data_IF_069550177373
#
_entry.id   IF_069550177373
#
_cell.length_a   1.000
_cell.length_b   1.000
_cell.length_c   1.000
_cell.angle_alpha   90.00
_cell.angle_beta   90.00
_cell.angle_gamma   90.00
#
_symmetry.space_group_name_H-M   'P 1'
#
loop_
_entity.id
_entity.type
_entity.pdbx_description
1 polymer ?
#
# COMPACT_ATOMS: atom_id res chain seq x y z
N UNK A 1 -7.66 20.05 8.09
CA UNK A 1 -5.82 19.34 7.96
C UNK A 1 -5.35 19.48 9.61
N UNK A 2 -5.16 17.97 9.79
CA UNK A 2 -4.52 17.56 11.30
C UNK A 2 -3.34 18.30 11.45
N UNK A 3 -3.00 18.75 12.40
CA UNK A 3 -2.01 19.26 12.62
C UNK A 3 -0.57 17.59 12.06
N UNK A 4 0.30 17.96 11.08
CA UNK A 4 0.84 16.84 10.35
C UNK A 4 2.27 16.33 11.73
N UNK A 5 2.35 17.14 12.61
CA UNK A 5 3.42 16.85 13.80
C UNK A 5 2.46 15.75 14.82
N UNK A 6 1.26 15.37 14.70
CA UNK A 6 0.46 14.75 15.34
C UNK A 6 0.33 12.89 15.05
N UNK A 7 0.32 13.03 13.63
CA UNK A 7 0.50 11.63 12.75
C UNK A 7 1.48 10.95 13.12
N UNK A 8 2.94 11.48 13.36
CA UNK A 8 4.25 11.26 13.91
C UNK A 8 4.36 10.27 14.96
N UNK A 9 5.24 9.81 15.45
CA UNK A 9 5.84 8.97 16.69
C UNK A 9 6.05 10.38 17.22
N UNK A 10 6.14 10.33 18.51
CA UNK A 10 6.32 11.51 19.50
C UNK A 10 8.26 12.03 19.38
N UNK A 11 9.30 10.77 19.25
CA UNK A 11 10.10 10.95 19.37
C UNK A 11 10.73 11.31 17.77
N UNK A 12 9.99 11.61 17.39
CA UNK A 12 10.43 12.24 15.87
C UNK A 12 9.70 13.51 15.50
N UNK A 13 10.93 14.59 15.43
CA UNK A 13 10.55 15.67 15.46
C UNK A 13 10.22 16.26 13.70
N UNK A 14 9.11 17.18 13.76
CA UNK A 14 9.26 17.01 12.18
C UNK A 14 10.20 17.81 11.41
N UNK A 15 10.29 18.77 11.83
CA UNK A 15 10.72 19.78 11.61
C UNK A 15 12.18 19.33 11.13
N UNK A 16 12.65 18.49 11.51
CA UNK A 16 14.12 17.86 11.02
C UNK A 16 14.19 16.55 10.57
N UNK A 17 12.89 16.23 10.06
CA UNK A 17 12.55 15.00 9.26
C UNK A 17 13.04 15.43 7.64
N UNK A 18 13.69 15.17 7.09
CA UNK A 18 13.97 15.89 5.67
C UNK A 18 12.95 15.69 4.40
N UNK A 19 12.88 16.84 3.86
CA UNK A 19 11.97 16.36 2.96
C UNK A 19 12.64 16.93 1.15
N UNK A 20 11.78 16.05 0.49
CA UNK A 20 12.17 16.20 -0.70
C UNK A 20 10.87 16.21 -1.90
N UNK A 21 11.07 17.57 -2.15
CA UNK A 21 9.55 17.88 -3.22
C UNK A 21 8.41 17.73 -2.30
N UNK A 22 8.35 18.23 -0.94
CA UNK A 22 7.51 18.02 0.48
C UNK A 22 6.94 16.70 0.32
N UNK A 23 7.88 15.38 0.22
CA UNK A 23 7.74 14.47 0.57
C UNK A 23 8.68 14.17 1.93
N UNK A 24 8.17 13.31 2.96
CA UNK A 24 8.84 13.57 3.67
C UNK A 24 9.51 11.87 3.71
N UNK A 25 10.96 11.94 4.16
CA UNK A 25 11.82 11.03 3.61
C UNK A 25 12.23 10.41 5.22
N UNK A 26 12.09 9.57 5.68
CA UNK A 26 11.94 8.72 6.98
C UNK A 26 12.17 6.82 6.48
N UNK A 27 13.22 7.15 6.11
CA UNK A 27 14.18 5.76 5.61
C UNK A 27 15.08 5.82 6.23
N UNK A 28 15.26 4.26 6.73
CA UNK A 28 16.08 3.79 7.86
C UNK A 28 17.10 2.95 6.93
N UNK A 29 18.27 2.72 7.01
CA UNK A 29 19.41 2.24 6.70
C UNK A 29 19.15 1.27 6.56
N UNK A 30 18.57 0.77 7.61
CA UNK A 30 18.52 -0.87 8.07
C UNK A 30 17.63 -1.76 7.08
N UNK A 31 16.86 -1.00 6.95
CA UNK A 31 15.69 -1.86 6.20
C UNK A 31 15.74 -1.39 4.13
N UNK A 32 16.68 -0.67 4.15
CA UNK A 32 17.18 -0.58 2.53
C UNK A 32 17.74 -1.66 2.66
N UNK A 33 17.84 -2.63 2.57
CA UNK A 33 18.54 -3.95 2.03
C UNK A 33 17.83 -5.42 1.67
N UNK A 34 18.20 -6.24 1.10
CA UNK A 34 17.73 -7.58 0.77
C UNK A 34 16.21 -6.85 -0.67
N UNK A 35 15.70 -7.55 0.00
CA UNK A 35 14.16 -7.38 -1.48
C UNK A 35 13.97 -5.95 -1.57
N UNK A 36 13.90 -5.50 -0.06
CA UNK A 36 13.16 -3.52 -0.14
C UNK A 36 14.23 -3.02 -1.20
N UNK A 37 16.01 -2.94 -1.20
CA UNK A 37 16.60 -2.51 -2.07
C UNK A 37 16.41 -2.78 -3.10
N UNK A 38 16.22 -4.17 -3.59
CA UNK A 38 16.14 -4.64 -5.02
C UNK A 38 14.61 -3.98 -5.85
N UNK A 39 13.49 -4.18 -4.58
CA UNK A 39 12.20 -3.37 -5.72
C UNK A 39 12.09 -1.63 -5.89
N UNK A 40 12.94 -1.52 -4.42
CA UNK A 40 12.75 0.11 -4.52
C UNK A 40 13.47 0.80 -5.67
N UNK A 41 14.64 0.22 -5.85
CA UNK A 41 15.17 0.75 -7.17
C UNK A 41 14.36 0.21 -8.54
N UNK A 42 13.72 -1.23 -8.54
CA UNK A 42 13.42 -1.54 -9.45
C UNK A 42 12.14 -0.93 -9.91
N UNK A 43 11.12 -0.25 -8.95
CA UNK A 43 10.01 0.88 -8.86
C UNK A 43 10.43 2.32 -9.13
N UNK A 44 11.78 2.68 -8.72
CA UNK A 44 12.19 4.03 -9.03
C UNK A 44 12.25 3.69 -10.80
N UNK A 45 13.00 2.97 -11.22
CA UNK A 45 13.19 2.74 -12.81
C UNK A 45 12.09 2.24 -13.16
N UNK A 46 11.01 1.43 -12.97
CA UNK A 46 9.53 1.40 -13.39
C UNK A 46 8.93 2.53 -13.81
N UNK A 47 9.09 3.59 -12.66
CA UNK A 47 7.57 4.86 -12.29
C UNK A 47 7.91 5.54 -13.29
N UNK A 48 8.95 5.72 -14.27
CA UNK A 48 9.01 6.51 -15.62
C UNK A 48 7.88 5.66 -16.87
N UNK A 49 7.77 5.07 -16.81
CA UNK A 49 6.54 3.58 -17.97
C UNK A 49 5.40 3.59 -17.11
N UNK A 50 5.28 3.42 -15.62
CA UNK A 50 4.04 3.01 -15.11
C UNK A 50 2.94 3.59 -15.26
N UNK A 51 2.79 4.68 -15.62
CA UNK A 51 1.31 4.89 -16.15
C UNK A 51 1.00 4.54 -17.94
N UNK A 52 2.17 4.60 -18.28
CA UNK A 52 1.99 4.23 -19.88
C UNK A 52 1.86 2.38 -19.84
N UNK A 53 2.09 1.55 -19.47
CA UNK A 53 1.88 0.76 -18.74
C UNK A 53 0.78 0.01 -18.35
N UNK A 54 0.49 0.60 -17.48
CA UNK A 54 -0.88 0.23 -16.51
C UNK A 54 -1.89 0.51 -17.04
N UNK A 55 -2.18 2.15 -17.90
CA UNK A 55 -3.50 2.50 -18.47
C UNK A 55 -3.56 1.39 -19.94
N UNK A 56 -2.63 1.91 -20.80
CA UNK A 56 -2.88 0.75 -22.08
C UNK A 56 -2.70 -0.67 -22.11
N UNK A 57 -1.14 -0.80 -21.49
CA UNK A 57 -1.62 -2.58 -21.79
C UNK A 57 -1.87 -3.42 -20.83
N UNK A 58 -2.37 -2.94 -19.45
CA UNK A 58 -3.45 -3.08 -18.87
C UNK A 58 -4.90 -3.22 -19.38
N UNK A 59 -4.92 -2.48 -19.99
CA UNK A 59 -6.70 -2.37 -20.73
C UNK A 59 -6.84 -3.07 -21.81
N UNK A 60 -5.91 -3.45 -22.53
CA UNK A 60 -5.68 -4.45 -23.75
C UNK A 60 -5.80 -5.42 -23.40
N UNK A 61 -4.73 -5.77 -22.09
CA UNK A 61 -4.48 -7.44 -21.72
C UNK A 61 -6.06 -7.95 -20.82
N UNK A 62 -6.22 -7.22 -20.08
CA UNK A 62 -7.12 -7.33 -19.22
C UNK A 62 -8.41 -6.82 -19.28
N UNK A 63 -8.95 -5.73 -20.32
CA UNK A 63 -10.10 -5.11 -20.43
C UNK A 63 -10.69 -4.61 -18.86
N UNK A 64 -11.94 -4.77 -18.60
CA UNK A 64 -12.41 -3.72 -16.74
C UNK A 64 -11.84 -4.95 -16.15
N UNK A 65 -10.76 -5.54 -16.23
CA UNK A 65 -11.01 -6.93 -14.63
C UNK A 65 -10.13 -6.53 -13.42
N UNK A 66 -9.25 -5.62 -14.32
CA UNK A 66 -8.36 -4.38 -13.17
C UNK A 66 -9.47 -3.34 -12.64
N UNK A 67 -10.20 -2.96 -13.17
CA UNK A 67 -11.09 -1.70 -12.60
C UNK A 67 -12.54 -2.25 -11.74
N UNK A 68 -13.03 -3.90 -12.06
CA UNK A 68 -13.38 -3.92 -10.95
C UNK A 68 -13.07 -4.71 -9.56
N UNK A 69 -11.77 -5.22 -10.00
CA UNK A 69 -10.85 -5.91 -8.69
C UNK A 69 -10.91 -4.90 -7.77
N UNK A 70 -10.27 -3.45 -8.31
CA UNK A 70 -9.86 -2.55 -7.56
C UNK A 70 -11.64 -1.76 -6.75
N UNK A 71 -12.50 -1.56 -7.29
CA UNK A 71 -13.47 -1.51 -6.77
C UNK A 71 -14.23 -2.38 -5.72
N UNK A 72 -14.05 -3.54 -5.99
CA UNK A 72 -14.27 -4.50 -5.04
C UNK A 72 -13.53 -4.48 -3.74
N UNK A 73 -12.09 -4.66 -3.91
CA UNK A 73 -11.19 -4.16 -3.33
C UNK A 73 -11.47 -2.87 -2.23
N UNK A 74 -11.68 -1.81 -2.52
CA UNK A 74 -11.65 -0.67 -1.94
C UNK A 74 -13.85 -0.22 -1.60
N UNK A 75 -14.15 -1.69 -1.89
CA UNK A 75 -15.49 -1.60 -0.92
C UNK A 75 -15.54 -2.49 0.09
N UNK A 76 -14.37 -3.18 -0.07
CA UNK A 76 -14.52 -3.84 1.72
C UNK A 76 -13.77 -3.23 2.66
N UNK A 77 -13.89 -1.94 2.67
CA UNK A 77 -13.21 -1.17 3.90
C UNK A 77 -14.37 0.34 4.23
N UNK A 78 -14.23 0.43 5.36
CA UNK A 78 -15.14 1.22 5.72
C UNK A 78 -15.67 2.56 5.38
N UNK A 79 -14.99 2.84 4.53
CA UNK A 79 -15.01 4.51 3.79
C UNK A 79 -15.84 5.39 4.17
N UNK A 80 -15.47 6.59 4.69
CA UNK A 80 -16.31 7.81 5.18
C UNK A 80 -15.81 9.30 4.94
N UNK A 81 -16.90 9.92 5.49
CA UNK A 81 -15.97 11.55 4.46
C UNK A 81 -15.27 12.03 6.16
N UNK A 82 -14.53 12.68 6.02
CA UNK A 82 -14.09 13.30 7.72
C UNK A 82 -13.04 12.05 8.26
N UNK A 83 -12.32 11.30 7.66
CA UNK A 83 -11.60 10.24 8.27
C UNK A 83 -9.91 10.68 7.79
N UNK A 84 -9.17 9.72 8.91
CA UNK A 84 -7.84 9.70 8.61
C UNK A 84 -7.32 8.35 7.78
N UNK A 85 -6.77 8.27 6.73
CA UNK A 85 -6.23 7.06 5.99
C UNK A 85 -5.22 6.80 5.57
N UNK A 86 -4.56 5.46 6.06
CA UNK A 86 -3.22 5.35 5.55
C UNK A 86 -3.17 4.32 4.28
N UNK A 87 -2.44 4.61 3.54
CA UNK A 87 -2.27 3.76 2.38
C UNK A 87 -0.76 3.41 2.35
N UNK A 88 -0.33 2.23 2.59
CA UNK A 88 0.55 1.48 2.81
C UNK A 88 1.11 0.94 1.49
N UNK A 89 2.33 1.14 0.95
CA UNK A 89 2.58 0.59 -0.61
C UNK A 89 1.89 1.60 -1.61
N UNK A 90 1.20 3.15 -1.50
CA UNK A 90 0.49 4.06 -2.44
C UNK A 90 0.86 3.84 -3.69
N UNK A 91 2.44 3.29 -3.76
CA UNK A 91 2.38 3.65 -5.56
C UNK A 91 2.14 4.91 -6.05
N UNK A 92 1.42 4.58 -7.28
CA UNK A 92 1.11 6.08 -7.99
C UNK A 92 -0.32 6.71 -7.65
N UNK A 93 -1.04 6.06 -6.29
CA UNK A 93 -2.03 6.07 -6.22
C UNK A 93 -3.18 5.54 -6.90
N UNK A 94 -3.22 4.59 -7.21
CA UNK A 94 -4.05 4.13 -8.73
C UNK A 94 -5.36 3.82 -8.39
N UNK A 95 -5.47 3.46 -6.92
CA UNK A 95 -6.28 2.45 -6.42
C UNK A 95 -7.39 3.53 -5.82
N UNK A 96 -7.38 5.08 -5.67
CA UNK A 96 -7.87 5.94 -5.11
C UNK A 96 -9.27 6.47 -6.34
N UNK A 97 -9.23 6.04 -7.30
CA UNK A 97 -9.94 5.99 -8.48
C UNK A 97 -11.16 5.18 -8.16
N UNK A 98 -10.97 4.13 -7.34
CA UNK A 98 -11.97 3.08 -7.32
C UNK A 98 -12.75 2.99 -5.59
N UNK A 99 -12.81 4.09 -5.23
CA UNK A 99 -13.35 5.01 -4.20
C UNK A 99 -15.43 4.29 -4.21
N UNK A 100 -15.96 3.97 -3.69
CA UNK A 100 -17.23 4.10 -3.30
C UNK A 100 -17.86 5.25 -3.57
N UNK A 101 -19.30 5.55 -4.17
CA UNK A 101 -19.63 6.78 -4.70
C UNK A 101 -19.99 7.58 -3.08
N UNK A 102 -19.84 8.67 -3.25
CA UNK A 102 -20.36 9.25 -1.90
C UNK A 102 -19.05 9.73 -1.28
N UNK A 103 -17.93 9.40 -1.52
CA UNK A 103 -16.79 9.66 -1.36
C UNK A 103 -15.73 10.91 -1.65
N UNK A 104 -16.29 12.11 -0.57
CA UNK A 104 -15.07 12.90 -1.48
C UNK A 104 -13.55 13.26 -1.06
N UNK A 105 -12.77 12.83 -2.02
CA UNK A 105 -11.49 12.75 -1.31
C UNK A 105 -11.09 14.16 -0.63
N UNK A 106 -11.63 15.01 -0.57
CA UNK A 106 -10.95 16.49 -0.33
C UNK A 106 -11.30 16.69 1.05
N UNK A 107 -12.35 15.51 1.72
CA UNK A 107 -12.09 15.54 3.11
C UNK A 107 -11.46 14.73 3.99
N UNK A 108 -10.94 13.64 3.45
CA UNK A 108 -9.78 12.97 3.73
C UNK A 108 -9.16 13.12 4.39
N UNK A 109 -8.47 13.04 5.28
CA UNK A 109 -6.39 13.27 5.30
C UNK A 109 -5.94 12.21 5.09
N UNK A 110 -5.59 11.84 3.91
CA UNK A 110 -4.69 11.01 3.11
C UNK A 110 -3.50 10.83 3.31
N UNK A 111 -2.67 10.03 3.96
CA UNK A 111 -1.35 9.52 4.12
C UNK A 111 -0.71 8.63 3.34
N UNK A 112 -0.17 8.66 2.40
CA UNK A 112 0.87 7.94 1.60
C UNK A 112 2.26 7.49 1.77
N UNK A 113 2.25 6.13 2.27
CA UNK A 113 3.73 5.77 2.83
C UNK A 113 4.13 4.60 1.32
N UNK A 114 5.44 5.05 1.13
CA UNK A 114 5.84 3.88 0.04
C UNK A 114 7.28 3.88 0.21
N UNK A 115 8.16 3.34 -0.05
CA UNK A 115 9.63 3.12 -0.28
C UNK A 115 10.22 3.26 -1.38
N UNK A 116 10.19 3.54 -2.65
CA UNK A 116 10.18 4.29 -4.01
C UNK A 116 9.92 5.63 -4.04
N UNK A 117 10.74 6.81 -4.41
CA UNK A 117 10.73 7.99 -4.57
C UNK A 117 10.13 8.26 -5.58
N UNK A 118 10.66 7.49 -6.52
CA UNK A 118 10.10 7.91 -8.04
C UNK A 118 8.24 7.48 -7.87
N UNK A 119 7.73 6.90 -7.27
CA UNK A 119 6.25 6.35 -7.29
C UNK A 119 6.13 7.28 -6.13
N UNK A 120 6.11 8.04 -5.53
CA UNK A 120 5.93 9.11 -4.57
C UNK A 120 5.59 10.52 -5.46
N UNK A 121 6.83 10.57 -5.89
CA UNK A 121 6.60 12.12 -6.92
C UNK A 121 5.45 11.80 -7.88
N UNK A 122 5.28 10.67 -8.43
CA UNK A 122 4.13 10.54 -9.38
C UNK A 122 2.97 10.60 -8.82
N UNK A 123 2.16 9.82 -7.62
CA UNK A 123 1.22 9.82 -6.71
C UNK A 123 1.19 11.41 -6.54
N UNK A 124 2.05 12.08 -6.30
CA UNK A 124 1.87 13.52 -5.79
C UNK A 124 1.47 14.32 -6.98
N UNK A 125 2.23 14.29 -8.07
CA UNK A 125 1.53 15.09 -9.22
C UNK A 125 -0.05 14.74 -9.97
N UNK A 126 -0.57 13.75 -9.75
CA UNK A 126 -1.51 13.09 -9.35
C UNK A 126 -2.55 13.76 -8.84
N UNK A 127 -2.38 13.64 -7.52
CA UNK A 127 -3.31 13.51 -6.21
C UNK A 127 -3.34 15.02 -5.74
N UNK A 128 -2.37 15.70 -5.69
CA UNK A 128 -2.28 16.36 -4.42
C UNK A 128 -3.14 17.82 -4.28
N UNK A 129 -3.39 17.93 -5.80
CA UNK A 129 -4.67 18.93 -6.26
C UNK A 129 -6.62 18.36 -5.78
N UNK A 130 -6.41 16.97 -5.74
CA UNK A 130 -7.53 16.61 -5.52
C UNK A 130 -7.75 15.95 -4.32
N UNK A 131 -7.19 15.71 -2.99
CA UNK A 131 -7.34 15.24 -1.96
C UNK A 131 -6.13 15.73 -1.13
N UNK A 132 -6.37 16.10 0.04
CA UNK A 132 -5.64 16.69 1.10
C UNK A 132 -4.57 15.18 1.33
N UNK A 133 -3.47 15.31 0.75
CA UNK A 133 -2.38 14.18 0.86
C UNK A 133 -1.09 14.94 1.63
N UNK A 134 -1.00 14.05 2.65
CA UNK A 134 0.62 13.80 2.82
C UNK A 134 1.35 12.32 2.71
N UNK A 135 2.65 12.48 1.80
CA UNK A 135 3.16 11.34 1.05
C UNK A 135 4.78 11.08 2.26
N UNK A 136 4.90 10.35 2.37
CA UNK A 136 5.95 9.75 3.26
C UNK A 136 6.84 8.97 2.51
N UNK A 137 8.01 8.56 2.71
CA UNK A 137 9.13 7.69 2.37
C UNK A 137 9.41 6.58 3.33
N UNK A 138 8.76 5.67 3.39
CA UNK A 138 9.78 5.01 4.28
C UNK A 138 9.29 3.36 4.21
N UNK A 139 9.77 2.69 4.55
CA UNK A 139 9.51 0.85 4.43
C UNK A 139 8.13 0.93 5.25
N UNK A 140 7.57 -0.46 4.85
CA UNK A 140 6.45 -1.14 5.31
C UNK A 140 6.47 -1.84 6.65
N UNK A 141 7.52 -2.28 7.06
CA UNK A 141 8.26 -2.47 8.12
C UNK A 141 8.67 -1.58 9.55
N UNK A 142 8.76 -0.42 9.11
CA UNK A 142 8.99 0.68 9.95
C UNK A 142 8.04 2.25 9.30
N UNK A 143 6.75 1.91 9.97
CA UNK A 143 5.95 3.06 9.78
C UNK A 143 6.17 4.28 10.60
N UNK A 144 6.42 5.83 10.76
CA UNK A 144 7.15 6.68 11.57
C UNK A 144 5.90 7.23 12.26
N UNK A 145 4.64 6.93 12.29
CA UNK A 145 3.49 6.95 12.33
C UNK A 145 2.66 6.35 14.20
N UNK A 146 2.53 7.34 14.97
CA UNK A 146 1.99 7.46 15.86
C UNK A 146 0.72 6.19 15.86
N UNK A 147 0.43 5.40 17.16
CA UNK A 147 -0.15 4.64 17.33
C UNK A 147 -1.56 5.07 17.40
N UNK A 148 -2.60 3.82 16.98
CA UNK A 148 -4.30 4.66 16.92
C UNK A 148 -4.20 5.66 16.12
N UNK A 149 -3.72 6.12 15.11
CA UNK A 149 -3.86 7.10 13.92
C UNK A 149 -4.96 7.60 13.19
N UNK A 150 -5.09 6.08 12.58
CA UNK A 150 -5.73 5.96 11.30
C UNK A 150 -7.10 5.47 11.39
N UNK A 151 -7.92 5.78 10.30
CA UNK A 151 -9.89 5.00 11.08
C UNK A 151 -9.61 4.42 9.92
N UNK A 152 -8.62 3.75 8.40
CA UNK A 152 -8.55 2.98 7.63
C UNK A 152 -7.26 2.97 7.33
N UNK A 153 -6.41 1.40 7.29
CA UNK A 153 -5.40 0.92 6.67
C UNK A 153 -5.34 -0.11 5.98
N UNK A 154 -4.73 0.31 4.64
CA UNK A 154 -4.86 -0.64 3.89
C UNK A 154 -3.46 -0.75 3.21
N UNK A 155 -3.04 -2.03 2.19
CA UNK A 155 -2.21 -2.49 1.71
C UNK A 155 -2.54 -2.80 0.39
N UNK A 156 -2.16 -2.85 -1.26
CA UNK A 156 -3.08 -3.39 -2.08
C UNK A 156 -1.73 -3.48 -3.39
N UNK A 157 -1.12 -5.03 -3.32
CA UNK A 157 -0.13 -4.73 -4.29
C UNK A 157 1.35 -4.59 -3.55
N UNK A 158 2.45 -5.67 -3.84
CA UNK A 158 3.97 -5.54 -3.40
C UNK A 158 4.09 -6.38 -2.00
N UNK A 159 3.23 -7.04 -1.30
CA UNK A 159 3.71 -7.51 0.14
C UNK A 159 4.58 -8.29 -0.07
N UNK A 160 4.75 -8.96 -1.44
CA UNK A 160 6.04 -10.07 -1.63
C UNK A 160 6.99 -9.58 -1.32
N UNK A 161 7.19 -8.29 -1.40
CA UNK A 161 8.28 -7.40 -2.02
C UNK A 161 9.18 -7.26 -0.07
N UNK A 162 8.41 -7.38 0.57
CA UNK A 162 8.52 -6.77 2.16
C UNK A 162 9.77 -7.73 2.60
N UNK A 163 10.51 -7.10 3.15
CA UNK A 163 11.83 -8.39 4.00
C UNK A 163 11.20 -8.83 5.15
N UNK A 164 10.22 -8.56 6.17
CA UNK A 164 9.47 -8.98 6.90
C UNK A 164 8.08 -8.36 7.30
N UNK A 165 7.29 -9.78 6.45
CA UNK A 165 6.11 -9.37 6.17
C UNK A 165 5.16 -9.05 7.43
N UNK A 166 5.13 -9.70 8.62
CA UNK A 166 5.05 -10.09 10.21
C UNK A 166 5.18 -8.43 10.59
N UNK A 167 6.45 -8.44 10.39
CA UNK A 167 6.55 -6.63 11.21
C UNK A 167 5.69 -5.81 10.38
N UNK A 168 5.48 -5.48 9.29
CA UNK A 168 4.91 -4.74 8.35
C UNK A 168 3.27 -4.92 8.69
N UNK A 169 2.88 -6.20 9.46
CA UNK A 169 1.37 -5.95 9.42
C UNK A 169 1.50 -5.55 10.53
N UNK A 170 2.19 -6.32 11.70
CA UNK A 170 2.39 -5.56 13.33
C UNK A 170 2.01 -4.02 13.03
N UNK A 171 2.86 -3.42 12.22
CA UNK A 171 3.04 -1.65 12.30
C UNK A 171 2.53 -1.40 11.33
N UNK A 172 1.11 -1.48 10.55
CA UNK A 172 -0.04 -1.49 9.80
C UNK A 172 -0.87 -1.61 10.90
N UNK A 173 -1.19 -2.64 12.09
CA UNK A 173 -2.59 -2.85 12.84
C UNK A 173 -1.65 -1.69 14.08
N UNK A 174 -0.48 -1.53 14.30
CA UNK A 174 0.08 -0.65 15.51
C UNK A 174 -0.97 0.73 15.00
N UNK A 175 -0.67 1.33 13.71
CA UNK A 175 -0.96 2.56 13.46
C UNK A 175 -2.76 2.46 13.28
N UNK A 176 -2.93 1.97 12.81
CA UNK A 176 -5.14 2.24 12.86
C UNK A 176 -5.42 1.86 14.17
N UNK A 177 -6.74 2.75 14.56
CA UNK A 177 -7.12 3.15 15.71
C UNK A 177 -7.91 1.58 16.21
N UNK A 178 -8.08 1.38 17.21
CA UNK A 178 -9.02 0.73 17.68
C UNK A 178 -10.29 0.50 17.33
N UNK A 179 -10.87 -1.12 16.78
CA UNK A 179 -11.97 -1.25 15.81
C UNK A 179 -11.60 -1.03 14.28
N UNK A 180 -10.57 -0.50 13.90
CA UNK A 180 -10.42 0.17 12.21
C UNK A 180 -10.02 -1.31 11.40
N UNK A 181 -11.59 -1.63 10.44
CA UNK A 181 -10.66 -1.81 8.92
C UNK A 181 -9.69 -2.16 8.37
N UNK A 182 -9.20 -2.93 8.39
CA UNK A 182 -7.54 -3.04 7.66
C UNK A 182 -8.04 -3.92 6.52
N UNK A 183 -6.99 -3.86 5.23
CA UNK A 183 -7.19 -4.67 3.73
C UNK A 183 -5.82 -4.90 3.75
N UNK A 184 -5.37 -6.01 3.15
CA UNK A 184 -4.21 -6.36 2.65
C UNK A 184 -4.61 -6.70 1.34
N UNK A 185 -4.19 -6.84 0.15
CA UNK A 185 -4.60 -7.45 -1.03
C UNK A 185 -3.15 -7.43 -2.04
N UNK A 186 -3.13 -8.71 -2.47
CA UNK A 186 -2.18 -8.79 -3.12
C UNK A 186 -2.12 -10.02 -4.57
N UNK A 187 -1.71 -10.16 -5.28
CA UNK A 187 -1.29 -11.30 -6.66
C UNK A 187 -1.19 -12.60 -6.49
N UNK A 188 -2.45 -14.01 -6.53
CA UNK A 188 -1.73 -15.15 -6.03
C UNK A 188 -0.68 -15.83 -6.68
N UNK A 189 -0.51 -16.85 -6.20
CA UNK A 189 0.78 -17.35 -6.94
C UNK A 189 0.60 -18.15 -8.31
N UNK A 190 -0.50 -18.30 -8.19
CA UNK A 190 -1.03 -18.36 -10.02
C UNK A 190 -1.04 -17.41 -11.10
N UNK A 191 -1.28 -16.53 -10.41
CA UNK A 191 -1.07 -14.89 -11.17
C UNK A 191 0.24 -14.52 -11.50
N UNK A 192 1.13 -14.92 -10.32
CA UNK A 192 2.56 -14.18 -10.69
C UNK A 192 3.26 -15.69 -11.45
N UNK A 193 3.27 -16.82 -11.12
CA UNK A 193 3.74 -17.72 -12.01
C UNK A 193 3.43 -17.61 -14.07
N UNK A 194 1.95 -17.01 -14.46
CA UNK A 194 1.64 -16.74 -15.55
C UNK A 194 2.11 -15.68 -16.05
N UNK A 195 1.93 -14.78 -15.34
CA UNK A 195 2.68 -13.05 -15.82
C UNK A 195 3.94 -12.55 -15.81
N UNK A 196 4.53 -13.27 -14.21
CA UNK A 196 6.02 -12.47 -14.28
C UNK A 196 6.80 -13.36 -14.58
N UNK A 197 7.05 -14.85 -14.41
CA UNK A 197 8.29 -15.60 -14.77
C UNK A 197 8.31 -15.78 -15.78
N UNK A 198 6.87 -15.85 -17.14
CA UNK A 198 6.81 -15.96 -17.83
C UNK A 198 7.60 -14.60 -19.15
N UNK A 199 7.92 -13.44 -18.42
CA UNK A 199 7.65 -12.09 -18.83
C UNK A 199 9.48 -12.33 -19.08
N UNK A 200 10.23 -11.83 -20.35
CA UNK A 200 11.80 -11.64 -20.42
C UNK A 200 12.42 -10.45 -19.15
N UNK A 201 11.28 -9.56 -19.03
CA UNK A 201 11.61 -8.11 -18.04
C UNK A 201 11.34 -8.22 -17.14
N UNK A 202 10.58 -9.47 -16.30
CA UNK A 202 10.53 -9.32 -14.80
C UNK A 202 10.70 -10.67 -14.24
N UNK A 203 10.85 -11.80 -14.98
CA UNK A 203 11.49 -13.26 -14.43
C UNK A 203 12.52 -13.31 -13.65
N UNK A 204 13.81 -12.19 -13.58
CA UNK A 204 14.90 -12.05 -12.84
C UNK A 204 14.44 -12.12 -11.31
N UNK A 205 13.33 -10.86 -11.32
CA UNK A 205 12.84 -10.10 -10.29
C UNK A 205 11.43 -11.34 -8.91
N UNK A 206 11.29 -12.06 -9.98
CA UNK A 206 10.21 -13.60 -9.29
C UNK A 206 10.61 -14.56 -9.19
N UNK A 207 12.15 -14.99 -9.59
CA UNK A 207 12.92 -16.17 -9.80
C UNK A 207 13.11 -16.71 -8.96
N UNK A 208 12.79 -17.96 -8.12
CA UNK A 208 12.90 -18.71 -6.46
C UNK A 208 11.66 -17.61 -5.46
N UNK A 209 10.83 -17.03 -5.79
CA UNK A 209 9.76 -16.42 -4.86
C UNK A 209 8.37 -16.98 -4.96
N UNK A 210 7.84 -18.12 -4.33
CA UNK A 210 6.49 -18.82 -4.43
C UNK A 210 5.79 -17.33 -3.34
N UNK A 211 4.41 -17.29 -3.82
CA UNK A 211 3.10 -16.57 -3.21
C UNK A 211 2.54 -17.54 -2.43
N UNK A 212 2.34 -17.84 -1.06
CA UNK A 212 2.46 -18.48 -0.02
C UNK A 212 0.84 -17.73 0.59
N UNK A 213 -0.26 -17.68 0.61
CA UNK A 213 -1.84 -17.47 1.01
C UNK A 213 -1.39 -17.46 2.10
N UNK A 214 -1.05 -18.65 2.96
CA UNK A 214 -1.12 -19.20 4.15
C UNK A 214 -0.34 -18.93 5.09
N UNK A 215 0.98 -18.65 4.26
CA UNK A 215 2.47 -17.76 5.04
C UNK A 215 1.79 -16.36 5.45
N UNK A 216 1.44 -15.93 4.12
CA UNK A 216 0.69 -14.07 4.52
C UNK A 216 -0.31 -14.40 5.39
N UNK A 217 -1.41 -15.43 5.59
CA UNK A 217 -2.21 -14.96 6.70
C UNK A 217 -1.74 -15.43 8.27
N UNK A 218 -0.72 -16.02 7.99
CA UNK A 218 0.41 -16.54 9.55
C UNK A 218 0.87 -15.03 9.92
N UNK A 219 1.44 -14.36 8.93
CA UNK A 219 1.89 -12.88 9.62
C UNK A 219 0.98 -11.87 10.14
N UNK A 220 -0.31 -11.83 10.25
CA UNK A 220 -1.15 -11.51 10.49
C UNK A 220 -1.67 -11.63 11.81
N UNK A 221 -1.40 -10.77 13.16
CA UNK A 221 -1.17 -10.61 14.33
C UNK A 221 -2.11 -11.75 14.58
N UNK A 222 -2.71 -12.77 15.64
CA UNK A 222 -3.87 -13.28 16.48
C UNK A 222 -4.87 -12.44 16.72
N UNK A 223 -4.20 -11.56 17.35
CA UNK A 223 -5.29 -10.59 18.15
C UNK A 223 -6.16 -9.70 17.55
N UNK A 224 -5.92 -9.91 16.25
CA UNK A 224 -7.07 -8.95 15.48
C UNK A 224 -8.63 -10.01 15.45
N UNK A 225 -9.52 -9.14 15.11
CA UNK A 225 -11.09 -9.65 15.13
C UNK A 225 -11.48 -9.86 13.62
N UNK A 226 -12.59 -10.59 12.56
CA UNK A 226 -13.29 -10.76 12.04
C UNK A 226 -12.44 -10.44 10.80
N UNK A 227 -11.24 -11.40 11.17
CA UNK A 227 -10.25 -12.06 9.65
C UNK A 227 -11.52 -12.36 8.74
N UNK A 228 -11.21 -11.83 7.53
CA UNK A 228 -11.60 -13.04 6.47
C UNK A 228 -10.82 -12.94 5.10
N UNK A 229 -10.14 -13.67 4.68
CA UNK A 229 -9.76 -14.20 3.25
C UNK A 229 -10.80 -14.11 1.90
N UNK A 230 -10.82 -13.76 1.06
CA UNK A 230 -11.44 -13.85 -0.37
C UNK A 230 -10.21 -13.23 -1.37
N UNK A 231 -11.04 -14.29 -2.58
CA UNK A 231 -10.15 -14.67 -3.99
C UNK A 231 -11.18 -13.61 -4.51
N UNK A 232 -10.56 -12.90 -5.66
CA UNK A 232 -11.29 -11.87 -6.43
C UNK A 232 -10.46 -12.57 -7.81
N UNK A 233 -11.29 -11.83 -8.92
CA UNK A 233 -10.62 -11.52 -10.36
C UNK A 233 -10.41 -13.14 -10.43
N UNK A 234 -11.45 -14.56 -10.77
CA UNK A 234 -10.90 -15.56 -11.08
C UNK A 234 -9.65 -16.00 -10.37
N UNK A 235 -9.89 -16.04 -9.12
CA UNK A 235 -8.56 -16.07 -8.08
C UNK A 235 -6.88 -16.01 -8.37
N UNK A 236 -7.27 -15.09 -9.39
CA UNK A 236 -5.94 -13.79 -9.48
C UNK A 236 -5.29 -12.82 -8.37
N UNK A 237 -5.95 -12.84 -7.37
CA UNK A 237 -5.83 -11.58 -6.37
C UNK A 237 -6.55 -12.43 -5.18
N UNK A 238 -5.85 -12.44 -4.19
CA UNK A 238 -6.76 -12.27 -2.66
C UNK A 238 -6.80 -10.75 -2.24
N UNK A 239 -7.36 -10.96 -1.53
CA UNK A 239 -7.54 -9.76 0.02
C UNK A 239 -8.24 -10.05 1.17
N UNK A 240 -7.26 -9.85 2.16
CA UNK A 240 -7.39 -10.31 3.54
C UNK A 240 -7.96 -9.17 4.40
N UNK A 241 -9.48 -9.24 4.61
CA UNK A 241 -9.58 -8.36 5.34
C UNK A 241 -9.76 -8.33 7.35
N UNK A 242 -9.31 -7.60 7.86
CA UNK A 242 -9.57 -7.75 9.51
C UNK A 242 -9.87 -6.70 10.29
N UNK A 243 -10.53 -6.72 11.43
CA UNK A 243 -10.54 -5.45 12.47
C UNK A 243 -9.24 -5.85 13.57
N UNK A 244 -8.64 -4.51 13.82
CA UNK A 244 -8.22 -4.10 15.17
C UNK A 244 -8.89 -3.71 16.25
N UNK A 245 -8.51 -5.27 17.06
CA UNK A 245 -9.42 -5.10 18.54
C UNK A 245 -9.42 -4.22 19.24
N UNK A 246 -10.70 -4.01 19.96
CA UNK A 246 -10.18 -2.85 21.11
C UNK A 246 -9.71 -2.87 22.40
#
# INVERSE_FOLDING_TARGET
MKDISQIFKSDIKIEDVKQENGIFCCMNDHFVSGDNQKYMKMYDWMSFFYDFGEKWIGKLKYGNGIDRLRTELMSRLEWKNAISVLYVSIGTGADLRYLPQGIDLKTIDLVGADISMGMLKRCKKQWQKKTNLTLVQCPAEELPFADNTFDIVFHNGGINFFNDKALAMSEMLRVAKPGSKLLIADETADFVETQYKKSVFSKSYFEGKTVDLNAIEQCIPASVAEKKTELFWNNKFYGITFRKSN
#
